data_IF_487010313302
#
_entry.id   IF_487010313302
#
_cell.length_a   1.000
_cell.length_b   1.000
_cell.length_c   1.000
_cell.angle_alpha   90.00
_cell.angle_beta   90.00
_cell.angle_gamma   90.00
#
_symmetry.space_group_name_H-M   'P 1'
#
loop_
_entity.id
_entity.type
_entity.pdbx_description
1 polymer ?
#
# COMPACT_ATOMS: atom_id res chain seq x y z
N UNK A 1 -57.30 -21.06 -64.80
CA UNK A 1 -56.15 -20.67 -66.05
C UNK A 1 -57.27 -20.23 -66.58
N UNK A 2 -56.70 -18.32 -67.13
CA UNK A 2 -57.50 -18.09 -67.85
C UNK A 2 -57.22 -18.42 -69.76
N UNK A 3 -58.39 -18.94 -70.40
CA UNK A 3 -58.02 -18.85 -71.98
C UNK A 3 -57.44 -17.79 -72.27
N UNK A 4 -56.38 -17.94 -72.73
CA UNK A 4 -55.61 -16.77 -73.56
C UNK A 4 -56.09 -17.61 -74.76
N UNK A 5 -56.76 -16.66 -75.40
CA UNK A 5 -57.37 -16.62 -76.92
C UNK A 5 -55.77 -16.17 -77.50
N UNK A 6 -55.80 -16.87 -78.67
CA UNK A 6 -54.05 -16.80 -79.24
C UNK A 6 -54.12 -15.35 -79.34
N UNK A 7 -53.17 -14.10 -78.74
CA UNK A 7 -53.17 -13.07 -78.75
C UNK A 7 -52.55 -12.99 -80.32
N UNK A 8 -52.94 -12.17 -81.63
CA UNK A 8 -52.68 -11.91 -82.73
C UNK A 8 -51.02 -11.46 -82.55
N UNK A 9 -50.19 -11.78 -83.24
CA UNK A 9 -48.66 -11.68 -83.18
C UNK A 9 -48.94 -9.96 -84.30
N UNK A 10 -48.18 -9.16 -84.73
CA UNK A 10 -47.60 -8.31 -85.54
C UNK A 10 -47.88 -8.80 -86.81
N UNK A 11 -47.14 -10.00 -87.22
CA UNK A 11 -47.03 -10.60 -87.69
C UNK A 11 -48.06 -11.39 -88.29
N UNK A 12 -49.11 -11.67 -87.28
CA UNK A 12 -50.73 -12.60 -88.07
C UNK A 12 -51.08 -11.11 -88.33
N UNK A 13 -51.29 -10.00 -87.82
CA UNK A 13 -51.77 -8.77 -88.50
C UNK A 13 -51.31 -8.64 -90.36
N UNK A 14 -50.07 -8.26 -90.50
CA UNK A 14 -49.26 -7.85 -91.14
C UNK A 14 -49.59 -9.12 -92.85
N UNK A 15 -49.99 -10.83 -92.16
CA UNK A 15 -50.26 -11.37 -93.15
C UNK A 15 -51.92 -11.59 -93.53
N UNK A 16 -52.81 -10.72 -92.63
CA UNK A 16 -53.86 -10.82 -93.19
C UNK A 16 -54.63 -10.84 -94.03
N UNK A 17 -54.85 -11.33 -95.42
CA UNK A 17 -55.94 -11.66 -96.44
C UNK A 17 -57.07 -11.20 -95.87
N UNK A 18 -57.93 -10.20 -96.80
CA UNK A 18 -59.22 -10.19 -96.44
C UNK A 18 -60.20 -10.20 -97.62
N UNK A 19 -60.99 -11.30 -98.03
CA UNK A 19 -61.86 -12.20 -98.86
C UNK A 19 -62.30 -10.27 -99.70
N UNK A 20 -62.55 -10.02 -100.92
CA UNK A 20 -62.91 -9.07 -101.62
C UNK A 20 -64.36 -9.09 -101.44
N UNK A 21 -64.59 -7.88 -101.18
CA UNK A 21 -66.55 -7.63 -100.92
C UNK A 21 -67.06 -6.84 -102.09
N UNK A 22 -66.99 -6.84 -103.19
CA UNK A 22 -68.14 -5.99 -104.16
C UNK A 22 -67.72 -4.51 -103.99
N UNK A 23 -69.44 -3.63 -104.66
CA UNK A 23 -69.35 -3.35 -104.51
C UNK A 23 -69.35 -1.93 -103.15
N UNK A 24 -69.30 -2.41 -102.10
CA UNK A 24 -69.64 -1.86 -100.70
C UNK A 24 -68.60 -2.42 -99.68
N UNK A 25 -67.29 -2.48 -99.99
CA UNK A 25 -66.23 -2.67 -98.67
C UNK A 25 -65.42 -1.50 -98.56
N UNK A 26 -64.32 -1.90 -98.05
CA UNK A 26 -63.72 -0.71 -97.49
C UNK A 26 -62.32 -0.12 -98.40
N UNK A 27 -62.24 0.64 -98.69
CA UNK A 27 -60.75 1.14 -99.01
C UNK A 27 -59.97 0.17 -98.81
N UNK A 28 -59.21 -0.99 -99.76
CA UNK A 28 -58.17 -1.85 -99.95
C UNK A 28 -56.67 -0.99 -98.92
N UNK A 29 -56.80 0.19 -99.78
CA UNK A 29 -55.16 0.58 -99.35
C UNK A 29 -55.21 1.74 -98.34
N UNK A 30 -56.56 2.08 -98.05
CA UNK A 30 -57.42 3.04 -96.76
C UNK A 30 -56.59 2.02 -95.19
N UNK A 31 -57.18 0.84 -95.84
CA UNK A 31 -57.14 -0.35 -94.58
C UNK A 31 -55.77 -1.26 -94.65
N UNK A 32 -54.99 -1.10 -95.35
CA UNK A 32 -53.18 -1.98 -95.61
C UNK A 32 -52.67 -0.80 -95.25
N UNK A 33 -52.56 1.10 -94.82
CA UNK A 33 -51.88 1.96 -94.08
C UNK A 33 -52.03 1.94 -92.67
N UNK A 34 -53.55 1.66 -92.50
CA UNK A 34 -54.12 1.43 -90.82
C UNK A 34 -53.23 0.22 -90.21
N UNK A 35 -53.19 -0.54 -90.85
CA UNK A 35 -53.05 -1.54 -90.52
C UNK A 35 -51.41 -1.80 -90.64
N UNK A 36 -50.68 -1.51 -90.76
CA UNK A 36 -49.23 -1.31 -91.10
C UNK A 36 -48.99 -0.38 -89.54
N UNK A 37 -49.67 1.18 -89.56
CA UNK A 37 -49.93 1.44 -88.44
C UNK A 37 -50.39 0.51 -87.10
N UNK A 38 -51.16 -0.35 -87.18
CA UNK A 38 -51.76 -0.92 -86.05
C UNK A 38 -50.46 -2.25 -85.99
N UNK A 39 -49.80 -2.54 -86.66
CA UNK A 39 -48.62 -3.40 -86.98
C UNK A 39 -47.49 -2.87 -86.27
N UNK A 40 -46.89 -1.78 -86.47
CA UNK A 40 -45.98 -1.07 -85.84
C UNK A 40 -46.31 -1.02 -84.53
N UNK A 41 -47.22 -0.26 -84.18
CA UNK A 41 -48.04 0.57 -82.61
C UNK A 41 -48.13 -0.82 -81.37
N UNK A 42 -48.62 -2.20 -82.08
CA UNK A 42 -48.68 -3.22 -81.21
C UNK A 42 -47.68 -4.03 -81.30
N UNK A 43 -46.47 -3.55 -82.20
CA UNK A 43 -44.89 -3.98 -81.64
C UNK A 43 -43.93 -3.45 -81.02
N UNK A 44 -44.47 -2.40 -80.84
CA UNK A 44 -44.03 -0.59 -79.96
C UNK A 44 -44.16 -1.24 -78.48
N UNK A 45 -45.87 -1.24 -78.62
CA UNK A 45 -46.58 -1.99 -77.38
C UNK A 45 -45.68 -3.65 -76.87
N UNK A 46 -46.01 -4.55 -78.18
CA UNK A 46 -45.03 -5.58 -77.23
C UNK A 46 -43.55 -5.41 -76.15
N UNK A 47 -43.00 -4.40 -77.13
CA UNK A 47 -40.79 -4.53 -76.89
C UNK A 47 -41.50 -3.37 -75.31
N UNK A 48 -42.48 -2.36 -75.23
CA UNK A 48 -42.46 -1.91 -73.94
C UNK A 48 -42.88 -2.83 -72.63
N UNK A 49 -43.47 -3.92 -72.92
CA UNK A 49 -44.39 -5.15 -72.45
C UNK A 49 -42.79 -5.65 -71.85
N UNK A 50 -42.03 -6.23 -72.87
CA UNK A 50 -40.71 -6.90 -72.13
C UNK A 50 -39.91 -5.96 -71.57
N UNK A 51 -39.61 -4.78 -71.74
CA UNK A 51 -38.94 -3.95 -70.82
C UNK A 51 -39.56 -3.59 -69.63
N UNK A 52 -40.86 -3.49 -69.68
CA UNK A 52 -41.23 -3.40 -67.78
C UNK A 52 -41.24 -4.75 -67.41
N UNK A 53 -40.97 -5.59 -67.99
CA UNK A 53 -41.21 -7.11 -67.48
C UNK A 53 -39.93 -7.03 -67.06
N UNK A 54 -38.64 -6.99 -67.73
CA UNK A 54 -37.24 -6.95 -67.31
C UNK A 54 -37.23 -5.85 -66.40
N UNK A 55 -37.62 -4.68 -66.10
CA UNK A 55 -37.82 -3.99 -64.72
C UNK A 55 -38.06 -4.26 -64.04
N UNK A 56 -39.17 -4.75 -63.88
CA UNK A 56 -39.74 -5.65 -62.75
C UNK A 56 -39.25 -6.54 -62.03
N UNK A 57 -38.61 -6.85 -62.97
CA UNK A 57 -37.69 -8.55 -62.45
C UNK A 57 -36.21 -8.06 -61.65
N UNK A 58 -36.13 -6.97 -62.41
CA UNK A 58 -35.09 -6.26 -61.23
C UNK A 58 -34.66 -5.64 -60.43
N UNK A 59 -36.27 -5.01 -59.86
CA UNK A 59 -36.90 -4.42 -58.84
C UNK A 59 -37.20 -5.45 -57.55
N UNK A 60 -37.71 -5.97 -58.15
CA UNK A 60 -38.02 -7.47 -57.33
C UNK A 60 -36.47 -7.85 -56.78
N UNK A 61 -35.34 -7.96 -57.65
CA UNK A 61 -34.24 -8.54 -57.40
C UNK A 61 -33.69 -7.28 -55.88
N UNK A 62 -33.73 -6.25 -56.35
CA UNK A 62 -33.17 -5.59 -55.43
C UNK A 62 -34.37 -5.41 -54.14
N UNK A 63 -35.49 -5.39 -54.03
CA UNK A 63 -36.35 -5.97 -52.97
C UNK A 63 -35.44 -6.61 -52.48
N UNK A 64 -35.71 -8.09 -52.97
CA UNK A 64 -35.15 -9.01 -52.21
C UNK A 64 -33.71 -8.88 -51.73
N UNK A 65 -33.04 -8.37 -52.36
CA UNK A 65 -31.67 -7.75 -51.48
C UNK A 65 -31.28 -7.04 -50.61
N UNK A 66 -32.05 -5.97 -50.79
CA UNK A 66 -32.31 -4.61 -49.56
C UNK A 66 -32.57 -5.67 -48.23
N UNK A 67 -34.30 -6.76 -48.70
CA UNK A 67 -34.77 -7.25 -47.92
C UNK A 67 -33.84 -7.86 -46.65
N UNK A 68 -33.24 -8.78 -47.60
CA UNK A 68 -31.95 -10.07 -46.99
C UNK A 68 -30.57 -8.95 -45.61
N UNK A 69 -30.43 -7.82 -46.65
CA UNK A 69 -29.39 -6.58 -45.73
C UNK A 69 -30.62 -5.90 -45.02
N UNK A 70 -31.84 -6.16 -44.47
CA UNK A 70 -32.22 -5.06 -43.84
C UNK A 70 -32.52 -6.42 -42.32
N UNK A 71 -32.61 -7.45 -42.86
CA UNK A 71 -32.73 -8.63 -41.68
C UNK A 71 -31.41 -9.27 -41.53
N UNK A 72 -30.39 -8.74 -42.23
CA UNK A 72 -28.94 -8.95 -41.65
C UNK A 72 -28.29 -7.78 -40.44
N UNK A 73 -29.09 -6.53 -40.84
CA UNK A 73 -28.56 -5.89 -39.95
C UNK A 73 -29.82 -5.94 -38.40
N UNK A 74 -30.55 -6.14 -38.59
CA UNK A 74 -31.47 -6.76 -37.43
C UNK A 74 -30.98 -7.63 -36.73
N UNK A 75 -30.53 -8.79 -36.85
CA UNK A 75 -29.58 -9.68 -36.70
C UNK A 75 -28.49 -9.25 -35.18
N UNK A 76 -27.88 -8.21 -36.77
CA UNK A 76 -26.70 -7.83 -36.15
C UNK A 76 -26.99 -6.68 -34.81
N UNK A 77 -27.70 -6.13 -34.87
CA UNK A 77 -28.37 -4.95 -33.92
C UNK A 77 -28.74 -5.61 -32.52
N UNK A 78 -29.43 -7.21 -32.76
CA UNK A 78 -29.93 -7.79 -31.80
C UNK A 78 -28.45 -8.14 -30.74
N UNK A 79 -27.55 -8.94 -31.80
CA UNK A 79 -26.07 -9.30 -31.12
C UNK A 79 -25.54 -8.62 -30.53
N UNK A 80 -25.64 -7.12 -31.12
CA UNK A 80 -24.74 -6.00 -30.26
C UNK A 80 -25.64 -5.77 -29.07
N UNK A 81 -27.14 -5.53 -28.97
CA UNK A 81 -27.75 -5.10 -28.08
C UNK A 81 -27.63 -6.08 -26.86
N UNK A 82 -27.16 -7.80 -26.98
CA UNK A 82 -27.46 -8.34 -26.00
C UNK A 82 -25.91 -8.91 -25.34
N UNK A 83 -24.72 -8.23 -26.47
CA UNK A 83 -23.42 -7.63 -25.63
C UNK A 83 -23.38 -6.82 -25.25
N UNK A 84 -23.83 -5.47 -25.31
CA UNK A 84 -23.89 -4.44 -24.57
C UNK A 84 -24.88 -5.11 -23.13
N UNK A 85 -25.99 -5.10 -23.23
CA UNK A 85 -26.99 -5.83 -22.05
C UNK A 85 -26.29 -6.63 -20.93
N UNK A 86 -24.91 -7.56 -21.50
CA UNK A 86 -24.30 -8.52 -20.83
C UNK A 86 -23.23 -7.64 -20.31
N UNK A 87 -22.49 -6.91 -21.17
CA UNK A 87 -21.70 -6.02 -20.73
C UNK A 87 -21.78 -4.90 -19.53
N UNK A 88 -23.26 -4.34 -19.76
CA UNK A 88 -23.63 -3.73 -18.45
C UNK A 88 -24.33 -4.21 -16.91
N UNK A 89 -24.48 -5.74 -17.50
CA UNK A 89 -24.92 -6.50 -16.29
C UNK A 89 -23.42 -6.93 -15.71
N UNK A 90 -22.65 -7.12 -16.06
CA UNK A 90 -20.80 -7.62 -15.71
C UNK A 90 -20.54 -6.16 -15.67
N UNK A 91 -20.73 -5.17 -15.96
CA UNK A 91 -20.31 -3.84 -15.01
C UNK A 91 -20.60 -3.70 -13.50
N UNK A 92 -21.88 -3.74 -14.13
CA UNK A 92 -22.48 -3.27 -12.40
C UNK A 92 -22.43 -4.19 -11.75
N UNK A 93 -21.96 -5.53 -12.22
CA UNK A 93 -21.93 -6.72 -10.95
C UNK A 93 -20.47 -5.78 -10.35
N UNK A 94 -19.65 -5.77 -11.51
CA UNK A 94 -17.84 -5.60 -10.93
C UNK A 94 -18.01 -3.94 -9.42
N UNK A 95 -19.02 -2.87 -10.41
CA UNK A 95 -19.46 -1.97 -9.32
C UNK A 95 -19.92 -2.49 -7.61
N UNK A 96 -20.67 -3.39 -7.97
CA UNK A 96 -21.27 -3.76 -6.78
C UNK A 96 -20.74 -4.18 -6.00
N UNK A 97 -20.11 -5.60 -6.23
CA UNK A 97 -18.82 -6.45 -5.94
C UNK A 97 -17.91 -5.43 -5.24
N UNK A 98 -16.62 -4.51 -6.01
CA UNK A 98 -16.27 -3.46 -5.30
C UNK A 98 -16.56 -2.62 -4.47
N UNK A 99 -17.65 -2.24 -4.16
CA UNK A 99 -18.30 -1.11 -2.92
C UNK A 99 -18.29 -2.37 -2.08
N UNK A 100 -18.89 -3.52 -1.99
CA UNK A 100 -19.09 -4.46 -1.28
C UNK A 100 -17.71 -4.78 -0.65
N UNK A 101 -16.64 -4.99 -1.42
CA UNK A 101 -15.31 -5.37 -0.98
C UNK A 101 -14.91 -4.14 -0.21
N UNK A 102 -14.80 -2.87 -0.80
CA UNK A 102 -15.04 -1.41 -0.17
C UNK A 102 -15.24 -1.54 1.17
N UNK A 103 -16.52 -1.29 1.41
CA UNK A 103 -17.55 -1.46 2.64
C UNK A 103 -16.64 -2.86 3.64
N UNK A 104 -16.79 -3.48 3.37
CA UNK A 104 -15.95 -4.83 4.64
C UNK A 104 -15.11 -4.44 5.04
N UNK A 105 -13.47 -3.81 3.53
CA UNK A 105 -11.87 -3.82 4.07
C UNK A 105 -12.35 -2.43 5.15
N UNK A 106 -12.95 -1.00 4.75
CA UNK A 106 -13.25 -0.15 5.94
C UNK A 106 -13.66 -0.67 6.98
N UNK A 107 -14.86 -1.51 7.37
CA UNK A 107 -15.05 -2.08 8.16
C UNK A 107 -13.79 -3.10 9.12
N UNK A 108 -13.52 -3.67 8.46
CA UNK A 108 -12.39 -4.68 9.31
C UNK A 108 -10.65 -3.57 9.49
N UNK A 109 -10.61 -2.84 8.86
CA UNK A 109 -9.86 -1.69 9.00
C UNK A 109 -9.94 -0.83 10.05
N UNK A 110 -11.01 -0.69 10.78
CA UNK A 110 -11.92 0.44 11.52
C UNK A 110 -11.82 -0.51 12.75
N UNK A 111 -12.55 -1.80 12.67
CA UNK A 111 -12.83 -2.42 13.80
C UNK A 111 -11.02 -2.59 14.38
N UNK A 112 -9.63 -3.16 13.33
CA UNK A 112 -8.28 -3.45 13.84
C UNK A 112 -7.95 -2.09 14.86
N UNK A 113 -7.99 -0.94 13.82
CA UNK A 113 -7.74 0.00 14.73
C UNK A 113 -8.37 0.82 15.90
N UNK A 114 -9.71 0.58 16.45
CA UNK A 114 -10.37 -0.03 17.37
C UNK A 114 -9.74 -0.42 18.62
N UNK A 115 -9.26 -1.44 17.76
CA UNK A 115 -8.93 -3.01 18.58
C UNK A 115 -7.02 -2.90 19.06
N UNK A 116 -7.12 -1.91 18.13
CA UNK A 116 -5.28 -1.54 18.55
C UNK A 116 -5.01 -0.44 19.32
N UNK A 117 -5.81 0.57 19.14
CA UNK A 117 -6.11 1.39 19.99
C UNK A 117 -6.59 1.19 21.66
N UNK A 118 -7.46 0.64 21.40
CA UNK A 118 -7.43 0.30 22.85
C UNK A 118 -6.59 -0.58 23.82
N UNK A 119 -5.61 -1.69 22.61
CA UNK A 119 -4.74 -2.53 23.21
C UNK A 119 -3.86 -1.20 23.61
N UNK A 120 -3.29 -0.24 22.82
CA UNK A 120 -2.07 0.77 23.30
C UNK A 120 -2.42 1.47 24.03
N UNK A 121 -3.72 2.17 24.32
CA UNK A 121 -4.37 2.57 25.66
C UNK A 121 -4.01 1.71 26.99
N UNK A 122 -4.28 0.67 26.86
CA UNK A 122 -4.47 -0.36 28.37
C UNK A 122 -2.86 -0.33 28.55
N UNK A 123 -1.68 -0.45 27.50
CA UNK A 123 -0.33 -0.76 27.46
C UNK A 123 0.06 0.89 28.37
N UNK A 124 -0.47 1.77 27.82
CA UNK A 124 0.13 3.25 28.46
C UNK A 124 -0.23 3.32 29.93
N UNK A 125 -1.71 3.59 29.97
CA UNK A 125 -2.08 3.01 31.35
C UNK A 125 -1.24 2.10 32.54
N UNK A 126 -1.22 0.66 31.78
CA UNK A 126 -0.06 0.20 32.92
C UNK A 126 1.80 0.64 33.28
N UNK A 127 2.13 1.22 31.87
CA UNK A 127 3.04 1.77 31.82
C UNK A 127 3.20 3.35 32.61
N UNK A 128 2.14 4.04 32.77
CA UNK A 128 2.02 5.11 33.71
C UNK A 128 1.74 4.59 35.23
N UNK A 129 1.13 4.14 35.49
CA UNK A 129 1.00 3.04 36.62
C UNK A 129 2.06 2.31 37.40
N UNK A 130 3.13 1.63 36.43
CA UNK A 130 3.96 1.23 37.02
C UNK A 130 5.44 1.96 37.13
N UNK A 131 5.27 3.36 36.29
CA UNK A 131 5.73 4.82 36.59
C UNK A 131 5.68 5.27 38.12
N UNK A 132 4.59 5.25 38.18
CA UNK A 132 4.25 5.83 39.43
C UNK A 132 4.45 4.99 40.58
N UNK A 133 4.36 3.54 40.46
CA UNK A 133 5.00 3.06 41.64
C UNK A 133 6.51 2.55 41.73
N UNK A 134 7.41 3.04 40.27
CA UNK A 134 8.83 2.80 40.46
C UNK A 134 9.15 3.93 41.19
N UNK A 135 8.07 5.31 40.88
CA UNK A 135 8.67 7.10 41.17
C UNK A 135 8.18 7.07 43.24
N UNK A 136 7.58 6.11 43.34
CA UNK A 136 7.45 5.21 45.06
C UNK A 136 8.27 4.87 45.69
N UNK A 137 8.45 4.14 44.98
CA UNK A 137 9.60 3.04 45.65
C UNK A 137 11.31 3.50 45.74
N UNK A 138 11.24 4.77 44.50
CA UNK A 138 12.78 5.24 44.83
C UNK A 138 12.88 6.45 46.12
N UNK A 139 11.57 6.84 45.88
CA UNK A 139 11.34 7.80 46.94
C UNK A 139 11.55 7.15 48.62
N UNK A 140 11.01 6.18 48.45
CA UNK A 140 10.80 5.62 49.57
C UNK A 140 12.66 5.11 50.27
N UNK A 141 13.11 4.59 48.46
CA UNK A 141 14.57 4.17 48.79
C UNK A 141 15.40 5.39 49.51
N UNK A 142 15.21 6.23 48.61
CA UNK A 142 15.93 7.65 49.16
C UNK A 142 16.14 8.11 50.68
N UNK A 143 14.37 8.02 51.05
CA UNK A 143 14.68 8.39 52.20
C UNK A 143 15.09 7.50 53.48
N UNK A 144 14.84 5.95 52.82
CA UNK A 144 15.69 5.32 53.71
C UNK A 144 16.88 5.16 53.88
N UNK A 145 17.57 5.63 52.98
CA UNK A 145 18.80 5.67 53.33
C UNK A 145 19.22 7.09 53.53
N UNK A 146 18.68 8.02 53.32
CA UNK A 146 18.73 9.20 54.13
C UNK A 146 19.00 8.93 55.32
N UNK A 147 17.59 8.25 56.33
CA UNK A 147 17.91 8.04 57.50
C UNK A 147 19.04 7.11 58.17
N UNK A 148 19.47 5.91 57.20
CA UNK A 148 20.49 5.09 57.52
C UNK A 148 21.98 6.05 57.74
N UNK A 149 22.34 6.92 56.48
CA UNK A 149 23.43 7.76 56.55
C UNK A 149 23.01 8.68 57.64
N UNK A 150 21.91 9.15 58.00
CA UNK A 150 22.23 10.39 59.35
C UNK A 150 21.93 9.49 60.60
N UNK A 151 21.84 8.58 61.00
CA UNK A 151 21.82 7.52 61.93
C UNK A 151 23.68 6.99 62.08
N UNK A 152 24.09 6.89 61.39
CA UNK A 152 25.79 7.15 60.76
C UNK A 152 26.21 7.97 61.04
N UNK A 153 25.80 9.36 61.05
CA UNK A 153 26.44 10.63 61.33
C UNK A 153 26.03 10.94 62.50
N UNK A 154 25.15 10.30 63.39
CA UNK A 154 24.46 10.73 64.86
C UNK A 154 25.46 9.61 65.56
N UNK A 155 25.49 8.24 65.07
CA UNK A 155 26.47 7.32 65.35
C UNK A 155 27.75 7.73 65.60
N UNK A 156 28.41 8.77 64.84
CA UNK A 156 30.35 9.00 64.58
C UNK A 156 29.91 10.36 65.37
N UNK A 157 29.12 11.15 65.72
CA UNK A 157 29.16 12.35 66.50
C UNK A 157 28.39 12.43 67.98
N UNK A 158 28.62 10.69 68.43
CA UNK A 158 28.29 10.70 69.69
C UNK A 158 29.98 11.09 70.22
N UNK A 159 30.24 12.08 71.23
CA UNK A 159 30.99 12.42 72.40
C UNK A 159 31.66 11.00 73.04
N UNK A 160 30.60 10.10 72.91
CA UNK A 160 30.81 8.74 74.22
C UNK A 160 32.69 8.25 73.58
N UNK A 161 32.80 8.21 72.01
CA UNK A 161 34.21 7.77 71.70
C UNK A 161 35.29 8.39 72.10
N UNK A 162 35.31 9.81 72.64
CA UNK A 162 36.32 10.61 73.43
C UNK A 162 36.79 10.10 74.51
N UNK A 163 35.44 9.64 75.30
CA UNK A 163 35.39 10.03 76.55
C UNK A 163 36.01 8.19 76.97
N UNK A 164 35.60 7.11 75.90
CA UNK A 164 36.35 5.78 75.78
C UNK A 164 37.78 5.68 75.62
N UNK A 165 38.11 7.03 74.66
CA UNK A 165 39.32 6.89 74.46
C UNK A 165 39.96 7.43 75.42
N UNK A 166 40.07 8.50 76.09
CA UNK A 166 40.58 9.13 77.75
C UNK A 166 40.45 8.22 78.87
N UNK A 167 39.65 7.27 78.85
CA UNK A 167 39.74 6.11 79.85
C UNK A 167 41.07 4.98 79.42
N UNK A 168 41.03 4.66 78.21
CA UNK A 168 41.98 3.85 78.11
C UNK A 168 43.16 4.12 77.88
N UNK A 169 43.83 5.67 77.61
CA UNK A 169 44.86 6.42 77.86
C UNK A 169 45.30 7.15 78.85
N UNK A 170 44.11 7.22 80.10
CA UNK A 170 44.28 7.16 81.58
C UNK A 170 44.58 9.34 81.14
N UNK A 171 44.14 9.46 80.38
CA UNK A 171 44.15 11.14 80.34
C UNK A 171 42.96 11.93 81.10
N UNK A 172 42.84 11.94 82.02
CA UNK A 172 41.45 12.77 82.47
C UNK A 172 41.37 14.55 81.31
N UNK A 173 40.33 14.62 80.98
CA UNK A 173 39.82 15.49 80.00
C UNK A 173 38.46 16.08 80.58
N UNK A 174 38.78 17.53 80.69
CA UNK A 174 37.07 18.18 81.02
C UNK A 174 36.67 18.15 79.91
N UNK A 175 35.23 17.76 80.07
CA UNK A 175 34.34 17.91 78.21
C UNK A 175 33.21 19.45 78.79
N UNK A 176 33.53 20.24 78.20
CA UNK A 176 32.10 21.23 78.20
C UNK A 176 31.25 20.69 77.58
N UNK A 177 29.94 21.11 78.19
CA UNK A 177 28.24 21.03 77.16
C UNK A 177 28.60 21.74 75.96
N UNK A 178 27.85 21.75 75.04
CA UNK A 178 27.80 22.07 73.70
C UNK A 178 28.76 21.81 72.26
N UNK A 179 29.86 20.81 72.75
CA UNK A 179 30.43 20.29 71.64
C UNK A 179 31.70 21.29 71.55
N UNK A 180 31.94 21.96 72.63
CA UNK A 180 33.55 22.32 72.86
C UNK A 180 34.37 21.34 72.55
N UNK A 181 35.65 21.78 72.25
CA UNK A 181 36.71 20.81 72.86
C UNK A 181 36.98 20.41 73.94
N UNK A 182 37.55 19.27 74.30
CA UNK A 182 37.74 18.95 75.63
C UNK A 182 38.80 19.50 76.49
N UNK A 183 38.67 20.70 77.37
CA UNK A 183 40.02 20.99 78.03
C UNK A 183 40.97 19.80 79.13
N UNK A 184 42.25 19.59 78.94
CA UNK A 184 42.67 18.65 79.82
C UNK A 184 42.56 19.76 81.51
N UNK A 185 42.20 18.51 82.14
CA UNK A 185 41.97 19.18 83.53
C UNK A 185 43.16 19.08 84.00
N UNK A 186 43.51 20.28 85.18
CA UNK A 186 44.78 20.70 85.47
C UNK A 186 45.38 20.01 85.98
N UNK A 187 46.62 19.99 85.35
CA UNK A 187 48.04 19.47 86.03
C UNK A 187 48.38 18.78 87.19
N UNK A 188 48.67 17.52 87.32
CA UNK A 188 49.68 16.83 88.22
C UNK A 188 50.85 17.27 88.19
N UNK A 189 51.41 17.78 89.40
CA UNK A 189 53.00 18.47 89.40
C UNK A 189 54.04 17.46 88.55
N UNK A 190 53.73 15.68 88.89
CA UNK A 190 54.59 15.17 87.93
C UNK A 190 54.81 14.98 86.07
N UNK A 191 53.27 15.85 85.84
CA UNK A 191 53.57 15.87 84.08
C UNK A 191 54.19 17.05 83.97
N UNK A 192 54.42 17.94 84.21
CA UNK A 192 55.41 19.26 84.39
C UNK A 192 56.89 19.21 84.70
N UNK A 193 57.19 17.89 85.72
CA UNK A 193 58.57 17.29 85.93
C UNK A 193 58.95 16.55 84.81
N UNK A 194 58.25 15.92 84.30
CA UNK A 194 58.50 14.86 82.18
C UNK A 194 58.59 15.70 81.52
N UNK A 195 57.99 17.17 81.29
CA UNK A 195 58.54 18.16 80.32
C UNK A 195 59.31 19.16 80.30
N UNK A 196 59.91 18.73 81.80
CA UNK A 196 60.93 19.59 82.27
C UNK A 196 62.68 18.82 82.21
N UNK A 197 62.38 17.74 82.07
CA UNK A 197 63.49 16.54 81.68
C UNK A 197 63.33 15.97 80.46
N UNK A 198 62.64 16.29 79.60
CA UNK A 198 63.01 16.03 77.74
C UNK A 198 63.13 17.61 77.58
N UNK A 199 63.59 18.41 78.17
CA UNK A 199 63.85 20.32 78.05
C UNK A 199 65.23 19.75 78.18
N UNK A 200 66.40 19.09 79.01
CA UNK A 200 67.76 19.58 79.03
C UNK A 200 67.97 18.46 78.98
N UNK A 201 67.93 17.44 78.02
CA UNK A 201 68.45 16.15 77.14
C UNK A 201 69.07 16.86 76.02
N UNK A 202 70.55 17.28 75.90
CA UNK A 202 71.22 18.23 74.94
C UNK A 202 71.74 17.16 74.20
N UNK A 203 71.38 16.62 73.03
CA UNK A 203 72.31 15.73 71.72
C UNK A 203 71.76 16.44 70.55
N UNK A 204 72.98 17.15 70.05
CA UNK A 204 73.17 17.40 68.12
C UNK A 204 72.40 16.30 67.19
N UNK A 205 72.19 16.60 66.36
CA UNK A 205 72.73 16.63 64.91
C UNK A 205 71.55 16.60 64.49
N UNK A 206 72.12 17.62 62.95
CA UNK A 206 71.34 17.68 61.76
C UNK A 206 70.60 17.72 61.15
N UNK A 207 70.54 18.47 59.82
CA UNK A 207 70.08 17.76 58.47
C UNK A 207 68.66 18.25 58.43
N UNK A 208 67.99 19.60 57.59
CA UNK A 208 67.96 19.97 56.24
C UNK A 208 66.59 19.36 55.91
N UNK A 209 66.00 20.35 54.97
CA UNK A 209 64.83 19.86 53.56
C UNK A 209 63.72 20.22 53.89
N UNK A 210 62.93 21.36 54.12
CA UNK A 210 62.69 21.90 52.43
C UNK A 210 61.14 21.47 51.91
N UNK A 211 60.60 22.43 51.19
CA UNK A 211 59.29 22.62 50.42
C UNK A 211 57.89 22.63 51.24
N UNK A 212 57.12 23.93 51.29
CA UNK A 212 56.80 25.05 50.23
C UNK A 212 55.70 24.58 49.86
N UNK A 213 54.61 25.92 49.92
CA UNK A 213 53.39 26.05 49.29
C UNK A 213 52.07 24.78 49.11
N UNK A 214 50.60 25.15 49.04
CA UNK A 214 50.36 25.67 48.02
C UNK A 214 48.71 26.14 48.97
N UNK A 215 48.40 27.73 49.28
CA UNK A 215 47.21 28.33 48.36
C UNK A 215 46.74 27.69 47.42
N UNK A 216 45.50 27.66 46.98
CA UNK A 216 44.70 28.02 46.02
C UNK A 216 43.85 29.00 45.97
N UNK A 217 43.98 29.93 45.51
CA UNK A 217 43.10 30.86 45.16
C UNK A 217 42.48 30.71 44.12
N UNK A 218 41.24 30.83 43.97
CA UNK A 218 40.61 31.55 42.44
C UNK A 218 40.63 30.80 40.92
N UNK A 219 39.55 31.09 40.37
CA UNK A 219 39.25 31.48 38.99
C UNK A 219 38.89 30.19 38.20
N UNK A 220 37.51 30.50 37.73
CA UNK A 220 37.01 31.46 37.09
C UNK A 220 35.53 30.85 36.69
N UNK A 221 34.45 31.87 36.21
CA UNK A 221 33.41 31.92 35.31
C UNK A 221 33.03 30.31 34.56
N UNK A 222 31.47 30.06 34.53
CA UNK A 222 30.22 28.95 33.79
C UNK A 222 28.97 29.57 33.75
N UNK A 223 28.79 30.86 33.34
CA UNK A 223 27.43 31.42 32.97
C UNK A 223 26.88 30.29 31.90
N UNK A 224 25.61 30.05 32.60
CA UNK A 224 24.54 29.68 31.45
C UNK A 224 23.20 29.77 32.24
N UNK A 225 22.39 30.67 32.23
CA UNK A 225 21.07 31.27 31.85
C UNK A 225 20.93 29.94 30.87
N UNK A 226 19.51 29.42 32.08
CA UNK A 226 18.77 28.09 30.72
C UNK A 226 17.44 28.85 31.15
N UNK A 227 17.14 29.59 29.74
CA UNK A 227 15.82 30.29 29.41
C UNK A 227 14.34 29.21 29.55
N UNK A 228 13.24 30.31 29.90
CA UNK A 228 11.73 29.54 30.22
C UNK A 228 11.53 30.53 29.15
N UNK A 229 11.69 28.91 27.82
CA UNK A 229 11.55 29.41 26.01
C UNK A 229 9.46 28.60 26.27
N UNK A 230 8.47 29.68 26.73
CA UNK A 230 7.61 29.34 26.10
C UNK A 230 7.02 28.93 24.78
N UNK A 231 6.83 27.73 24.28
CA UNK A 231 6.49 27.10 23.29
C UNK A 231 4.84 27.88 22.79
N UNK A 232 4.94 29.13 22.04
CA UNK A 232 3.83 29.79 21.52
C UNK A 232 3.11 29.09 20.21
N UNK A 233 2.25 28.56 20.09
CA UNK A 233 2.11 28.09 18.99
C UNK A 233 1.94 29.33 17.83
N UNK A 234 3.23 28.65 16.78
CA UNK A 234 2.78 29.75 15.10
C UNK A 234 1.69 29.10 14.62
N UNK A 235 0.11 29.67 13.89
CA UNK A 235 -0.43 29.19 13.34
C UNK A 235 0.46 29.05 11.83
N UNK A 236 0.51 28.39 11.06
CA UNK A 236 1.00 28.70 9.39
C UNK A 236 -0.36 28.81 8.68
N UNK A 237 -0.76 29.74 8.55
CA UNK A 237 -1.69 29.77 7.54
C UNK A 237 -0.98 29.89 6.02
N UNK A 238 -0.89 28.98 5.36
CA UNK A 238 -0.33 29.28 4.02
C UNK A 238 -1.30 29.19 3.20
N UNK A 239 -2.26 30.27 2.68
CA UNK A 239 -3.28 30.95 1.54
C UNK A 239 -1.67 31.14 1.20
N UNK A 240 -1.75 29.83 -0.10
CA UNK A 240 -1.66 30.64 -1.72
C UNK A 240 -2.10 29.85 -2.69
N UNK A 241 -3.37 30.83 -3.20
CA UNK A 241 -3.77 30.73 -4.64
C UNK A 241 -2.81 30.85 -5.66
N UNK A 242 -2.50 29.86 -6.36
CA UNK A 242 -2.21 30.11 -7.56
C UNK A 242 -2.44 28.86 -8.52
N UNK A 243 -3.46 29.92 -9.09
CA UNK A 243 -4.12 28.70 -10.69
C UNK A 243 -2.79 28.72 -11.18
N UNK A 244 -3.11 27.26 -11.82
CA UNK A 244 -2.31 27.00 -13.39
C UNK A 244 -3.12 26.05 -13.83
N UNK A 245 -4.06 27.11 -14.23
CA UNK A 245 -4.54 25.84 -16.06
C UNK A 245 -3.57 25.72 -16.63
N UNK A 246 -3.12 24.51 -17.09
CA UNK A 246 -2.28 24.44 -18.54
C UNK A 246 -2.87 22.88 -18.59
N UNK A 247 -4.09 23.20 -19.88
CA UNK A 247 -4.26 22.35 -20.87
C UNK A 247 -3.06 21.44 -21.38
N UNK A 248 -2.55 20.25 -21.26
CA UNK A 248 -1.59 19.28 -22.16
C UNK A 248 -2.79 18.33 -22.81
N UNK A 249 -2.32 18.46 -23.95
CA UNK A 249 -2.85 17.56 -25.05
C UNK A 249 -2.43 16.22 -24.54
N UNK A 250 -2.44 14.97 -25.32
CA UNK A 250 -2.05 13.85 -24.81
C UNK A 250 -0.49 13.29 -25.73
N UNK A 251 0.72 13.44 -25.49
CA UNK A 251 1.48 12.31 -26.37
C UNK A 251 1.00 11.55 -26.53
N UNK A 252 0.81 10.61 -27.97
CA UNK A 252 0.76 9.13 -27.76
C UNK A 252 2.11 9.19 -27.76
N UNK A 253 2.68 7.46 -27.54
CA UNK A 253 3.39 6.29 -26.79
C UNK A 253 3.86 6.38 -25.53
N UNK A 254 2.90 5.78 -24.58
CA UNK A 254 3.66 5.25 -23.15
C UNK A 254 2.96 3.79 -23.09
N UNK A 255 3.92 2.97 -23.77
CA UNK A 255 3.94 1.19 -23.24
C UNK A 255 4.43 1.43 -22.13
N UNK A 256 3.73 0.64 -20.99
CA UNK A 256 4.40 -0.02 -19.32
C UNK A 256 5.40 -0.56 -19.89
N UNK A 257 6.86 -0.36 -19.21
CA UNK A 257 7.80 -1.04 -19.55
C UNK A 257 7.85 -2.41 -18.26
N UNK A 258 8.22 -3.18 -18.42
CA UNK A 258 7.80 -4.06 -16.64
C UNK A 258 9.41 -3.79 -15.93
N UNK A 259 8.85 -3.64 -14.88
CA UNK A 259 10.18 -3.57 -13.75
C UNK A 259 10.31 -4.79 -13.71
N UNK A 260 11.75 -4.85 -13.72
CA UNK A 260 12.94 -6.03 -13.45
C UNK A 260 13.55 -5.59 -12.09
N UNK A 261 13.13 -6.72 -11.43
CA UNK A 261 14.11 -7.03 -10.14
C UNK A 261 14.32 -6.56 -8.40
N UNK A 262 13.75 -7.86 -7.86
CA UNK A 262 14.08 -8.30 -7.04
C UNK A 262 13.57 -9.45 -6.43
N UNK A 263 13.90 -10.61 -6.05
CA UNK A 263 13.32 -11.78 -6.01
C UNK A 263 14.44 -12.79 -5.53
N UNK A 264 14.54 -13.14 -4.11
CA UNK A 264 15.94 -13.71 -3.88
C UNK A 264 15.45 -15.44 -3.80
N UNK A 265 16.88 -16.22 -4.87
CA UNK A 265 16.85 -17.83 -4.61
C UNK A 265 16.42 -18.58 -3.91
N UNK A 266 15.38 -19.60 -4.82
CA UNK A 266 15.30 -21.14 -4.48
C UNK A 266 15.45 -21.68 -5.89
N UNK A 267 16.78 -22.17 -6.32
CA UNK A 267 17.06 -22.73 -7.70
C UNK A 267 17.36 -24.00 -6.95
N UNK A 268 16.53 -24.73 -6.97
CA UNK A 268 17.08 -26.52 -7.66
C UNK A 268 16.74 -26.71 -9.31
N UNK A 269 18.17 -27.39 -9.66
CA UNK A 269 18.45 -27.30 -10.92
C UNK A 269 17.73 -28.53 -11.44
N UNK A 270 16.74 -29.11 -12.29
CA UNK A 270 16.72 -29.56 -13.01
C UNK A 270 17.38 -30.13 -14.15
N UNK A 271 18.15 -30.86 -14.76
CA UNK A 271 18.83 -30.98 -15.63
C UNK A 271 19.24 -32.45 -16.35
N UNK A 272 18.28 -33.29 -16.91
CA UNK A 272 18.63 -33.44 -18.68
C UNK A 272 19.66 -35.11 -19.06
N UNK A 273 19.55 -35.40 -20.31
CA UNK A 273 18.72 -35.71 -21.20
C UNK A 273 18.25 -37.11 -21.03
N UNK A 274 17.71 -36.89 -22.70
CA UNK A 274 16.44 -38.43 -23.13
C UNK A 274 17.57 -39.50 -23.84
N UNK A 275 17.46 -40.44 -24.60
CA UNK A 275 16.57 -41.23 -24.99
C UNK A 275 16.93 -42.86 -24.99
N UNK A 276 15.94 -43.60 -25.00
CA UNK A 276 15.62 -45.17 -26.00
C UNK A 276 15.40 -45.78 -25.32
N UNK A 277 14.21 -46.47 -26.59
CA UNK A 277 13.38 -47.96 -26.47
C UNK A 277 14.22 -49.02 -26.55
N UNK A 278 14.60 -50.00 -25.73
CA UNK A 278 14.31 -51.72 -25.97
C UNK A 278 14.34 -52.63 -24.60
N UNK A 279 13.42 -53.30 -24.72
CA UNK A 279 12.99 -54.98 -24.45
C UNK A 279 14.22 -55.36 -23.47
N UNK A 280 13.90 -55.99 -22.20
CA UNK A 280 14.25 -56.95 -21.94
C UNK A 280 14.95 -58.08 -21.70
N UNK A 281 15.50 -58.41 -20.23
CA UNK A 281 16.54 -59.66 -20.00
C UNK A 281 18.03 -59.39 -19.63
N UNK A 282 18.77 -58.92 -18.07
CA UNK A 282 20.09 -59.54 -17.82
C UNK A 282 19.88 -58.68 -16.09
N UNK A 283 20.21 -59.80 -14.90
CA UNK A 283 21.02 -59.86 -14.05
C UNK A 283 20.89 -58.62 -12.82
N UNK A 284 20.43 -58.61 -11.85
CA UNK A 284 20.41 -58.61 -10.33
C UNK A 284 21.34 -58.17 -9.67
N UNK A 285 21.38 -56.55 -9.07
CA UNK A 285 22.60 -57.17 -7.82
C UNK A 285 21.68 -56.61 -6.71
N UNK A 286 21.52 -57.47 -5.09
CA UNK A 286 20.80 -57.23 -4.35
C UNK A 286 22.04 -56.84 -3.37
N UNK A 287 21.95 -56.39 -2.16
CA UNK A 287 22.53 -55.35 -1.39
C UNK A 287 22.15 -56.02 -0.45
N UNK A 288 23.39 -55.78 0.76
CA UNK A 288 23.34 -56.62 2.00
C UNK A 288 22.58 -57.27 3.03
N UNK A 289 21.29 -56.17 3.23
CA UNK A 289 19.87 -56.18 4.38
C UNK A 289 18.99 -56.56 4.16
N UNK A 290 18.99 -57.73 3.46
CA UNK A 290 17.88 -58.44 3.08
C UNK A 290 17.84 -59.79 3.34
N UNK A 291 19.23 -60.03 4.71
CA UNK A 291 18.69 -61.27 5.20
C UNK A 291 18.97 -60.91 6.17
N UNK A 292 17.69 -61.27 7.13
CA UNK A 292 17.34 -61.48 8.42
C UNK A 292 15.79 -61.64 8.24
N UNK A 293 15.85 -62.84 9.00
CA UNK A 293 14.03 -63.31 9.53
C UNK A 293 13.07 -63.31 8.67
N UNK A 294 12.89 -64.38 7.85
CA UNK A 294 12.50 -65.69 8.18
C UNK A 294 11.04 -66.05 8.54
N UNK A 295 10.15 -66.47 7.82
CA UNK A 295 9.03 -67.44 8.26
C UNK A 295 7.63 -66.72 7.96
#
# INVERSE_FOLDING_TARGET
MADTKAQLTPMDIHNKEFKHRGRNGYDRYEVDEFLDQIVNDYGNSLDQVVDLKNEVVSLNNKIDQLQAKADEYDQKRQEVDQVLGSAQKTANKIISNAKQEAETTVKEAKKQAETDTQYQKQQHDVIADDYKRLKKEIAEFRSHLQDMLQKQIDNLNDDEWQHALDDYFHTPRFYPGAGAEPLPTAESEEDELARERELTGDTDDDDDDDYAYQDVDEDENGEFDDDEEDFDDEDVDSDDEDEVDSYQEPDEDNTPQPMTGDSPSHETMSNKPEPSNTMNGGARIVFPDDYKDHN
#
